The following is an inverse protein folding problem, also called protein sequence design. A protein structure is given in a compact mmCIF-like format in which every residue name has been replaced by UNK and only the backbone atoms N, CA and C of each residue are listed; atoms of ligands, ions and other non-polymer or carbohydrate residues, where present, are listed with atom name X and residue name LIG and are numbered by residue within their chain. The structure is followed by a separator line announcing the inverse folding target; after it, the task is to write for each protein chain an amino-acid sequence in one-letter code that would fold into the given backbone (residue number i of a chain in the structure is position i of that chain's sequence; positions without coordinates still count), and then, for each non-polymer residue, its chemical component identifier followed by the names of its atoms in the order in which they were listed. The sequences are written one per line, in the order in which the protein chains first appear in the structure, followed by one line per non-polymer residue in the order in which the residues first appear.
data_IF_051314539459
#
_entry.id   IF_051314539459
#
_cell.length_a   1.000
_cell.length_b   1.000
_cell.length_c   1.000
_cell.angle_alpha   90.00
_cell.angle_beta   90.00
_cell.angle_gamma   90.00
#
_symmetry.space_group_name_H-M   'P 1'
#
loop_
_entity.id
_entity.type
_entity.pdbx_description
1 polymer ?
#
# COMPACT_ATOMS: atom_id res chain seq x y z
N UNK A 1 26.00 -3.83 -7.09
CA UNK A 1 24.89 -2.89 -8.33
C UNK A 1 25.20 -1.28 -8.10
N UNK A 2 25.40 -0.81 -9.17
CA UNK A 2 25.23 0.45 -9.70
C UNK A 2 24.15 1.06 -10.42
N UNK A 3 23.25 2.01 -9.57
CA UNK A 3 22.19 2.39 -10.38
C UNK A 3 22.70 3.86 -11.52
N UNK A 4 22.65 3.39 -12.05
CA UNK A 4 23.15 4.77 -12.91
C UNK A 4 21.72 5.80 -13.04
N UNK A 5 22.43 7.09 -12.64
CA UNK A 5 21.88 8.84 -12.60
C UNK A 5 21.16 8.81 -13.65
N UNK A 6 19.87 9.60 -13.53
CA UNK A 6 19.30 10.18 -15.28
C UNK A 6 19.79 10.95 -14.88
N UNK A 7 19.68 11.81 -16.41
CA UNK A 7 20.39 12.80 -17.22
C UNK A 7 19.43 13.85 -17.16
N UNK A 8 18.45 14.06 -16.29
CA UNK A 8 17.46 15.19 -16.37
C UNK A 8 16.85 15.48 -15.28
N UNK A 9 17.42 15.08 -14.24
CA UNK A 9 17.08 15.46 -12.94
C UNK A 9 15.98 14.96 -12.35
N UNK A 10 14.89 14.58 -13.09
CA UNK A 10 13.60 13.26 -11.86
C UNK A 10 14.18 12.35 -11.75
N UNK A 11 14.54 11.73 -10.42
CA UNK A 11 14.43 10.42 -10.23
C UNK A 11 12.78 9.97 -10.66
N UNK A 12 13.01 8.70 -10.99
CA UNK A 12 11.91 7.87 -10.59
C UNK A 12 10.80 8.12 -9.17
N UNK A 13 9.79 8.55 -9.11
CA UNK A 13 8.84 8.70 -8.16
C UNK A 13 9.04 7.64 -6.80
N UNK A 14 9.62 6.28 -7.49
CA UNK A 14 9.43 5.37 -6.09
C UNK A 14 11.23 5.08 -6.31
N UNK A 15 12.19 5.75 -6.40
CA UNK A 15 13.37 5.92 -6.28
C UNK A 15 13.67 5.55 -4.84
N UNK A 16 13.63 6.80 -4.20
CA UNK A 16 13.64 7.18 -2.64
C UNK A 16 12.89 5.97 -1.67
N UNK A 17 11.82 5.46 -2.00
CA UNK A 17 11.33 4.57 -1.59
C UNK A 17 11.98 2.91 -1.34
N UNK A 18 12.44 2.80 -2.96
CA UNK A 18 13.12 1.62 -3.33
C UNK A 18 14.74 1.68 -2.48
N UNK A 19 15.32 2.48 -2.19
CA UNK A 19 16.60 2.20 -1.86
C UNK A 19 16.69 2.14 -0.11
N UNK A 20 15.24 2.22 0.39
CA UNK A 20 15.30 1.77 2.01
C UNK A 20 15.06 0.12 2.17
N UNK A 21 15.78 0.09 3.15
CA UNK A 21 15.23 -1.63 3.73
C UNK A 21 13.60 -1.92 3.75
N UNK A 22 13.15 -2.73 3.36
CA UNK A 22 11.90 -3.77 3.92
C UNK A 22 11.08 -2.86 4.83
N UNK A 23 10.17 -2.42 4.46
CA UNK A 23 9.64 -2.11 5.97
C UNK A 23 8.22 -1.76 6.03
N UNK A 24 7.05 -1.64 6.83
CA UNK A 24 5.99 -1.90 7.09
C UNK A 24 5.24 -0.30 7.10
N UNK A 25 5.88 0.43 7.34
CA UNK A 25 5.55 2.49 7.66
C UNK A 25 5.02 2.59 6.84
N UNK A 26 4.49 1.94 5.24
CA UNK A 26 3.99 2.58 4.12
C UNK A 26 2.42 1.40 4.52
N UNK A 27 2.18 0.47 5.50
CA UNK A 27 1.23 -0.14 4.86
C UNK A 27 -0.61 0.42 5.16
N UNK A 28 -0.45 1.01 6.25
CA UNK A 28 -1.56 1.75 6.91
C UNK A 28 -1.55 3.25 6.82
N UNK A 29 -0.67 3.98 6.33
CA UNK A 29 -0.88 5.51 5.77
C UNK A 29 -2.42 5.81 5.22
N UNK A 30 -2.59 5.25 4.18
CA UNK A 30 -3.55 5.81 3.76
C UNK A 30 -4.75 5.90 4.23
N UNK A 31 -4.97 5.47 5.77
CA UNK A 31 -5.95 5.74 7.02
C UNK A 31 -5.98 6.73 7.92
N UNK A 32 -4.52 6.95 7.95
CA UNK A 32 -4.24 8.55 8.44
C UNK A 32 -4.96 9.79 8.99
N UNK A 33 -5.49 10.24 9.71
CA UNK A 33 -6.04 11.40 9.69
C UNK A 33 -5.39 12.55 8.49
N UNK A 34 -3.69 12.60 8.37
CA UNK A 34 -3.46 13.36 7.27
C UNK A 34 -3.18 12.48 5.87
N UNK A 35 -4.26 11.38 5.59
CA UNK A 35 -4.32 10.99 4.50
C UNK A 35 -4.97 11.97 3.47
N UNK A 36 -4.16 12.11 2.42
CA UNK A 36 -4.80 12.72 1.04
C UNK A 36 -6.44 11.90 0.67
N UNK A 37 -6.59 10.68 1.10
CA UNK A 37 -7.89 9.99 1.18
C UNK A 37 -8.96 10.44 2.02
N UNK A 38 -10.24 11.17 1.08
CA UNK A 38 -11.03 11.60 2.28
C UNK A 38 -11.58 10.24 3.38
N UNK A 39 -11.68 10.89 4.81
CA UNK A 39 -12.02 10.01 5.65
C UNK A 39 -13.52 9.30 5.60
N UNK A 40 -14.72 10.35 4.92
CA UNK A 40 -15.81 9.71 4.84
C UNK A 40 -15.46 8.31 3.59
N UNK A 41 -14.92 8.83 2.51
CA UNK A 41 -14.15 7.69 1.23
C UNK A 41 -13.92 6.34 1.80
N UNK A 42 -12.92 6.25 3.01
CA UNK A 42 -12.30 5.39 3.47
C UNK A 42 -13.12 4.58 4.29
N UNK A 43 -14.26 5.22 4.76
CA UNK A 43 -15.38 4.16 6.12
C UNK A 43 -16.23 3.75 4.24
N UNK A 44 -16.78 4.21 3.60
CA UNK A 44 -17.49 3.31 2.89
C UNK A 44 -16.65 2.63 1.29
N UNK A 45 -15.42 3.00 1.41
CA UNK A 45 -14.86 1.70 0.27
C UNK A 45 -14.84 0.67 0.35
N UNK A 46 -16.03 0.53 0.39
CA UNK A 46 -16.39 -1.30 0.53
C UNK A 46 -16.47 -2.08 -1.24
N UNK A 47 -15.27 -1.97 -2.18
CA UNK A 47 -15.47 -2.39 -3.28
C UNK A 47 -15.35 -4.00 -3.34
N UNK A 48 -16.14 -4.17 -4.38
CA UNK A 48 -16.12 -6.22 -4.55
C UNK A 48 -15.06 -6.70 -4.88
N UNK A 49 -14.14 -6.05 -5.50
CA UNK A 49 -12.82 -6.57 -5.71
C UNK A 49 -11.65 -6.72 -4.00
N UNK A 50 -12.24 -5.73 -3.45
CA UNK A 50 -11.58 -5.75 -2.07
C UNK A 50 -12.13 -7.00 -1.33
N UNK A 51 -13.43 -6.97 -1.52
CA UNK A 51 -13.85 -8.27 -0.52
C UNK A 51 -13.39 -9.52 -1.38
N UNK A 52 -13.14 -9.82 -2.84
CA UNK A 52 -12.61 -11.30 -3.24
C UNK A 52 -11.44 -11.31 -3.17
N UNK A 53 -10.90 -10.12 -2.78
CA UNK A 53 -9.05 -10.53 -2.14
C UNK A 53 -8.89 -10.69 -0.91
N UNK A 54 -10.15 -10.52 -0.42
CA UNK A 54 -10.23 -10.95 1.59
C UNK A 54 -9.65 -9.55 2.27
N UNK A 55 -9.59 -8.72 1.81
CA UNK A 55 -8.64 -7.62 2.45
C UNK A 55 -10.72 -6.89 3.18
N UNK A 56 -11.44 -6.95 2.98
CA UNK A 56 -12.70 -6.53 3.57
C UNK A 56 -12.69 -6.64 5.00
N UNK A 57 -13.01 -8.23 6.01
CA UNK A 57 -13.22 -8.68 6.99
C UNK A 57 -12.22 -8.09 7.79
N UNK A 58 -10.99 -7.54 7.56
CA UNK A 58 -9.56 -7.65 8.36
C UNK A 58 -9.37 -6.03 9.08
N UNK A 59 -10.70 -5.67 9.06
CA UNK A 59 -11.12 -4.38 9.54
C UNK A 59 -10.33 -2.68 8.81
N UNK A 60 -10.28 -1.75 9.44
CA UNK A 60 -10.31 -0.49 8.83
C UNK A 60 -9.42 0.29 9.12
N UNK A 61 -8.50 0.83 9.44
CA UNK A 61 -7.11 0.03 7.84
C UNK A 61 -7.09 -1.67 8.28
N UNK A 62 -7.13 -2.80 7.20
CA UNK A 62 -6.73 -4.06 6.94
C UNK A 62 -5.81 -4.53 8.00
N UNK A 63 -5.52 -5.41 9.16
CA UNK A 63 -4.26 -6.33 9.68
C UNK A 63 -4.11 -6.84 8.91
N UNK A 64 -3.55 -6.47 7.99
CA UNK A 64 -2.70 -7.11 6.80
C UNK A 64 -2.18 -8.78 7.42
N UNK A 65 -1.47 -8.80 8.87
CA UNK A 65 -1.18 -10.21 8.90
C UNK A 65 -2.22 -11.15 9.17
N UNK A 66 -3.15 -11.19 9.29
CA UNK A 66 -4.43 -12.49 8.96
C UNK A 66 -4.51 -12.66 7.87
N UNK A 67 -4.21 -11.40 6.73
CA UNK A 67 -4.19 -11.83 5.17
C UNK A 67 -3.65 -13.42 5.42
N UNK A 68 -4.73 -14.28 5.02
CA UNK A 68 -4.06 -15.98 4.47
C UNK A 68 -3.19 -15.44 2.95
N UNK A 69 -1.73 -16.46 3.11
CA UNK A 69 -0.97 -16.33 2.05
C UNK A 69 -1.18 -17.34 1.02
N UNK A 70 -2.74 -17.76 1.13
CA UNK A 70 -3.35 -18.55 -0.43
C UNK A 70 -3.30 -17.79 -1.67
N UNK A 71 -2.69 -16.32 -1.30
CA UNK A 71 -3.33 -15.72 -2.81
C UNK A 71 -1.60 -16.21 -3.41
N UNK A 72 -0.68 -17.19 -2.85
CA UNK A 72 0.35 -17.84 -3.79
C UNK A 72 -0.46 -18.65 -4.91
N UNK A 73 0.13 -18.25 -6.01
CA UNK A 73 -0.21 -19.31 -7.27
C UNK A 73 -1.77 -19.05 -7.92
N UNK A 74 -1.87 -18.38 -8.71
CA UNK A 74 -2.72 -18.05 -9.31
C UNK A 74 -1.68 -17.92 -11.35
#
# INVERSE_FOLDING_TARGET
MSCRKPVNGSYEPSTRQFMRKIHNESLAKWANPGSVLPQDFIRVARVPLLTKLGYTDLGNPPDYQKLSATLLYV
#
